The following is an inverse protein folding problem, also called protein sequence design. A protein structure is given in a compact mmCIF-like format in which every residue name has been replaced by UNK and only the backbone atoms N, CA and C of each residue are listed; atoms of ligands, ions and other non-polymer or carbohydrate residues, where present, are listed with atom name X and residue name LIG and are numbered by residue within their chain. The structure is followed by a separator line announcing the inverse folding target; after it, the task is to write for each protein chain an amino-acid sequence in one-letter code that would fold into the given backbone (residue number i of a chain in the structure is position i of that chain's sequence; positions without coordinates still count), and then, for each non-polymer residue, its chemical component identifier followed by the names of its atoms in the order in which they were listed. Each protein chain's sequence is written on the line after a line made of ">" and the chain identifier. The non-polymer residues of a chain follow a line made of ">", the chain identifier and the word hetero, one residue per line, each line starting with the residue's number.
data_IF_701508809018
#
_entry.id   IF_701508809018
#
_cell.length_a   1.000
_cell.length_b   1.000
_cell.length_c   1.000
_cell.angle_alpha   90.00
_cell.angle_beta   90.00
_cell.angle_gamma   90.00
#
_symmetry.space_group_name_H-M   'P 1'
#
loop_
_entity.id
_entity.type
_entity.pdbx_description
1 polymer ?
#
# COMPACT_ATOMS: atom_id res chain seq x y z
N UNK A 1 -11.86 31.43 -11.05
CA UNK A 1 -10.85 30.10 -10.75
C UNK A 1 -10.48 29.98 -12.52
N UNK A 2 -9.38 29.83 -13.41
CA UNK A 2 -9.12 29.80 -14.48
C UNK A 2 -9.17 28.05 -14.33
N UNK A 3 -10.33 27.62 -15.29
CA UNK A 3 -10.57 25.77 -15.56
C UNK A 3 -9.19 25.32 -15.89
N UNK A 4 -8.54 25.44 -16.83
CA UNK A 4 -6.71 24.75 -16.63
C UNK A 4 -6.31 24.84 -15.16
N UNK A 5 -5.97 25.57 -13.88
CA UNK A 5 -5.90 25.34 -12.86
C UNK A 5 -6.60 24.32 -11.70
N UNK A 6 -7.79 24.33 -12.32
CA UNK A 6 -8.90 23.13 -11.84
C UNK A 6 -8.24 21.54 -12.48
N UNK A 7 -8.18 21.83 -13.70
CA UNK A 7 -7.90 20.24 -14.41
C UNK A 7 -6.73 20.19 -13.85
N UNK A 8 -5.39 21.07 -13.60
CA UNK A 8 -4.05 20.75 -13.24
C UNK A 8 -4.38 20.03 -11.88
N UNK A 9 -4.61 20.57 -11.36
CA UNK A 9 -5.27 19.79 -9.62
C UNK A 9 -5.71 18.67 -9.49
N UNK A 10 -6.86 17.87 -10.18
CA UNK A 10 -7.65 17.11 -10.60
C UNK A 10 -6.57 16.14 -10.68
N UNK A 11 -5.69 16.23 -11.65
CA UNK A 11 -4.15 15.77 -12.16
C UNK A 11 -3.78 15.26 -11.50
N UNK A 12 -3.18 16.13 -10.65
CA UNK A 12 -2.31 15.90 -9.47
C UNK A 12 -2.82 15.10 -8.53
N UNK A 13 -4.20 15.25 -8.03
CA UNK A 13 -4.33 14.45 -7.34
C UNK A 13 -4.83 12.95 -7.04
N UNK A 14 -4.92 13.13 -8.67
CA UNK A 14 -4.97 11.23 -9.29
C UNK A 14 -3.77 10.72 -9.38
N UNK A 15 -3.09 11.50 -10.07
CA UNK A 15 -1.42 10.69 -10.01
C UNK A 15 -1.24 10.46 -8.67
N UNK A 16 -1.38 11.07 -7.62
CA UNK A 16 -0.92 10.69 -6.14
C UNK A 16 -2.15 9.55 -5.37
N UNK A 17 -3.02 10.09 -5.93
CA UNK A 17 -4.34 8.37 -5.50
C UNK A 17 -3.58 7.39 -6.34
N UNK A 18 -3.02 7.03 -7.19
CA UNK A 18 -2.87 5.89 -8.06
C UNK A 18 -1.82 5.76 -7.09
N UNK A 19 -0.37 5.78 -7.07
CA UNK A 19 0.83 5.88 -5.86
C UNK A 19 0.23 5.36 -4.69
N UNK A 20 -0.57 5.84 -4.02
CA UNK A 20 -1.13 5.19 -2.68
C UNK A 20 -1.87 3.70 -3.06
N UNK A 21 -2.63 3.63 -3.90
CA UNK A 21 -2.90 2.64 -4.05
C UNK A 21 -1.75 1.19 -4.67
N UNK A 22 -1.04 1.06 -5.04
CA UNK A 22 0.03 0.04 -5.15
C UNK A 22 1.18 -0.06 -4.12
N UNK A 23 0.83 1.04 -3.09
CA UNK A 23 1.44 1.15 -1.33
C UNK A 23 0.79 0.26 -0.70
N UNK A 24 -0.46 0.03 -0.75
CA UNK A 24 -1.54 -0.63 0.30
C UNK A 24 -1.93 -2.69 -0.12
N UNK A 25 -0.76 -2.59 0.64
CA UNK A 25 -1.29 -4.37 1.06
C UNK A 25 -2.50 -4.72 1.29
N UNK A 26 -3.66 -5.12 1.10
CA UNK A 26 -5.17 -6.04 1.15
C UNK A 26 -4.78 -6.38 2.62
N UNK A 27 -5.07 -5.96 3.75
CA UNK A 27 -5.24 -6.37 5.35
C UNK A 27 -4.34 -5.57 6.17
N UNK A 28 -3.44 -4.76 5.49
CA UNK A 28 -2.94 -3.70 6.36
C UNK A 28 -3.59 -2.64 6.31
N UNK A 29 -3.30 -2.53 7.67
CA UNK A 29 -3.06 -2.37 9.02
C UNK A 29 -3.41 -3.75 9.81
N UNK A 30 -4.92 -3.32 9.69
CA UNK A 30 -6.20 -4.53 10.15
C UNK A 30 -6.45 -5.99 10.64
N UNK A 31 -5.63 -6.32 9.21
CA UNK A 31 -5.40 -7.87 8.84
C UNK A 31 -3.71 -8.28 8.95
N UNK A 32 -3.03 -8.32 10.07
CA UNK A 32 -1.25 -8.65 9.76
C UNK A 32 -1.48 -10.51 9.45
N UNK A 33 -2.19 -10.62 9.99
CA UNK A 33 -2.24 -12.28 9.93
C UNK A 33 -2.12 -12.82 8.31
N UNK A 34 -2.92 -12.22 7.38
CA UNK A 34 -3.27 -12.23 6.05
C UNK A 34 -1.74 -11.95 5.41
N UNK A 35 -1.04 -10.55 5.93
CA UNK A 35 0.09 -10.79 5.23
C UNK A 35 1.12 -11.86 5.66
N UNK A 36 0.99 -12.43 7.03
CA UNK A 36 1.87 -13.61 7.55
C UNK A 36 2.01 -14.41 6.71
N UNK A 37 0.38 -15.34 6.61
CA UNK A 37 0.20 -16.28 5.73
C UNK A 37 0.71 -15.99 4.04
N UNK A 38 0.43 -14.81 3.06
CA UNK A 38 0.92 -14.48 2.00
C UNK A 38 2.16 -14.93 2.49
N UNK A 39 3.09 -14.17 3.18
CA UNK A 39 4.83 -14.47 3.31
C UNK A 39 4.87 -16.04 3.47
N UNK A 40 4.36 -16.65 4.40
CA UNK A 40 4.12 -18.10 4.28
C UNK A 40 4.19 -18.82 2.73
N UNK A 41 3.15 -18.33 1.83
CA UNK A 41 3.02 -19.01 0.94
C UNK A 41 4.02 -18.73 -0.09
N UNK A 42 4.79 -17.71 0.26
CA UNK A 42 5.81 -17.64 -0.68
C UNK A 42 7.05 -18.20 -0.29
N UNK A 43 7.21 -18.75 0.49
CA UNK A 43 8.13 -19.78 1.40
C UNK A 43 9.05 -18.70 2.39
N UNK A 44 8.92 -17.65 2.82
CA UNK A 44 9.24 -17.47 4.07
C UNK A 44 8.98 -17.47 5.25
N UNK A 45 9.78 -17.20 6.38
CA UNK A 45 9.35 -17.23 7.71
C UNK A 45 8.24 -16.77 8.23
N UNK A 46 8.08 -15.90 7.50
CA UNK A 46 6.69 -14.94 7.75
C UNK A 46 6.53 -13.65 7.45
N UNK A 47 5.27 -12.48 7.93
CA UNK A 47 4.93 -11.30 7.45
C UNK A 47 4.49 -10.65 8.43
N UNK A 48 4.26 -9.21 8.59
CA UNK A 48 4.19 -8.31 8.95
C UNK A 48 3.88 -6.66 8.57
N UNK A 49 2.79 -5.96 8.92
CA UNK A 49 2.15 -4.20 8.09
C UNK A 49 3.43 -3.82 8.71
N UNK A 50 4.01 -3.38 7.75
CA UNK A 50 4.91 -1.89 7.73
C UNK A 50 5.03 -0.81 6.79
N UNK A 51 5.93 -0.13 7.17
CA UNK A 51 5.75 1.47 6.30
C UNK A 51 5.15 2.52 7.15
N UNK A 52 5.09 3.91 6.69
CA UNK A 52 4.71 4.74 7.37
C UNK A 52 3.14 4.98 8.18
N UNK A 53 2.10 4.21 7.08
CA UNK A 53 1.29 3.96 7.87
C UNK A 53 0.34 2.29 7.85
N UNK A 54 1.72 1.51 8.55
CA UNK A 54 1.74 0.00 8.25
C UNK A 54 0.46 -0.77 7.10
N UNK A 55 0.48 0.44 5.48
CA UNK A 55 -0.28 -0.24 4.80
C UNK A 55 0.50 -1.00 4.04
N UNK A 56 2.05 -1.56 4.37
CA UNK A 56 2.82 -2.29 3.19
C UNK A 56 2.67 -3.66 4.06
N UNK A 57 3.29 -4.94 3.03
CA UNK A 57 2.90 -5.95 3.81
C UNK A 57 4.54 -6.47 3.77
N UNK A 58 5.58 -6.50 4.17
CA UNK A 58 6.83 -7.26 4.81
C UNK A 58 6.89 -8.46 4.85
N UNK A 59 7.51 -8.86 4.18
CA UNK A 59 7.94 -10.40 4.57
C UNK A 59 9.31 -10.64 5.20
N UNK A 60 9.73 -11.41 5.98
CA UNK A 60 10.65 -11.53 7.05
C UNK A 60 11.43 -13.62 6.19
N UNK A 61 12.95 -13.35 6.37
CA UNK A 61 13.24 -15.10 6.69
C UNK A 61 13.33 -15.71 4.98
N UNK A 62 12.59 -14.71 4.28
CA UNK A 62 13.10 -14.89 2.86
C UNK A 62 14.43 -15.14 2.83
#
# INVERSE_FOLDING_TARGET
>A
MKPVTVVLLLALLFCVALEVADAHYKGCPFNQHRCHVYCLSHGCKGGYCGGWFRLKCKCTGC
#
